data_IF_043050282431
#
_entry.id   IF_043050282431
#
_cell.length_a   1.000
_cell.length_b   1.000
_cell.length_c   1.000
_cell.angle_alpha   90.00
_cell.angle_beta   90.00
_cell.angle_gamma   90.00
#
_symmetry.space_group_name_H-M   'P 1'
#
loop_
_entity.id
_entity.type
_entity.pdbx_description
1 polymer ?
#
# COMPACT_ATOMS: atom_id res chain seq x y z
N UNK A 1 -25.39 -7.63 -20.25
CA UNK A 1 -24.62 -7.06 -18.76
C UNK A 1 -22.90 -8.07 -18.93
N UNK A 2 -22.29 -7.15 -19.41
CA UNK A 2 -20.63 -8.17 -19.79
C UNK A 2 -19.95 -7.63 -19.37
N UNK A 3 -19.08 -8.61 -18.83
CA UNK A 3 -18.23 -8.89 -18.12
C UNK A 3 -16.99 -8.32 -19.03
N UNK A 4 -16.21 -7.69 -18.84
CA UNK A 4 -15.01 -7.06 -19.32
C UNK A 4 -14.19 -7.63 -18.41
N UNK A 5 -13.29 -8.74 -18.29
CA UNK A 5 -12.25 -9.44 -17.49
C UNK A 5 -11.24 -8.72 -18.12
N UNK A 6 -10.24 -8.51 -17.50
CA UNK A 6 -9.01 -8.09 -18.24
C UNK A 6 -8.15 -9.16 -17.13
N UNK A 7 -7.60 -9.84 -18.82
CA UNK A 7 -6.52 -10.74 -18.35
C UNK A 7 -5.51 -10.69 -17.11
N UNK A 8 -5.58 -10.96 -15.86
CA UNK A 8 -5.34 -11.17 -14.43
C UNK A 8 -5.94 -10.98 -13.62
N UNK A 9 -6.85 -11.57 -12.94
CA UNK A 9 -8.44 -12.01 -12.19
C UNK A 9 -9.18 -10.62 -12.24
N UNK A 10 -10.02 -11.55 -12.42
CA UNK A 10 -11.10 -9.87 -12.71
C UNK A 10 -12.26 -9.82 -11.37
N UNK A 11 -11.02 -8.25 -10.85
CA UNK A 11 -11.14 -7.88 -9.66
C UNK A 11 -11.50 -6.66 -10.01
N UNK A 12 -12.56 -5.92 -9.16
CA UNK A 12 -13.34 -5.14 -9.55
C UNK A 12 -12.31 -3.74 -8.88
N UNK A 13 -12.63 -2.12 -9.18
CA UNK A 13 -12.00 -0.94 -8.71
C UNK A 13 -12.22 -1.17 -7.36
N UNK A 14 -13.38 -1.88 -6.52
CA UNK A 14 -13.66 -1.21 -5.22
C UNK A 14 -12.70 -2.65 -4.49
N UNK A 15 -12.88 -3.69 -5.22
CA UNK A 15 -11.63 -4.97 -4.63
C UNK A 15 -10.52 -4.61 -4.69
N UNK A 16 -9.67 -3.74 -5.62
CA UNK A 16 -8.29 -3.39 -6.22
C UNK A 16 -8.01 -2.29 -4.90
N UNK A 17 -8.72 -1.58 -4.53
CA UNK A 17 -8.58 -0.10 -3.57
C UNK A 17 -8.73 -0.80 -2.04
N UNK A 18 -9.52 -1.85 -1.85
CA UNK A 18 -9.99 -2.35 -0.49
C UNK A 18 -8.43 -3.06 -0.39
N UNK A 19 -8.26 -4.21 -1.25
CA UNK A 19 -6.81 -4.62 -1.12
C UNK A 19 -5.46 -3.65 -0.97
N UNK A 20 -5.41 -2.67 -1.70
CA UNK A 20 -4.37 -1.37 -1.36
C UNK A 20 -4.31 -1.01 0.09
N UNK A 21 -5.57 -0.17 0.33
CA UNK A 21 -5.82 -0.09 1.83
C UNK A 21 -5.35 -0.80 2.56
N UNK A 22 -5.61 -2.21 2.51
CA UNK A 22 -5.56 -3.28 4.07
C UNK A 22 -3.64 -3.20 3.16
N UNK A 23 -3.22 -3.45 2.75
CA UNK A 23 -1.80 -3.31 2.40
C UNK A 23 -1.21 -2.34 3.18
N UNK A 24 -1.25 -0.98 3.26
CA UNK A 24 -0.99 -0.09 3.49
C UNK A 24 -1.74 -0.06 4.94
N UNK A 25 -2.50 -0.58 5.99
CA UNK A 25 -2.45 -0.68 7.23
C UNK A 25 -1.53 -1.67 7.33
N UNK A 26 -1.42 -2.34 6.68
CA UNK A 26 -0.54 -3.42 7.12
C UNK A 26 0.47 -3.33 7.38
N UNK A 27 1.64 -2.50 6.99
CA UNK A 27 2.42 -1.71 6.40
C UNK A 27 3.02 -1.21 8.21
N UNK A 28 1.78 -0.02 7.98
CA UNK A 28 1.62 0.82 9.34
C UNK A 28 1.56 0.30 10.58
N UNK A 29 0.94 -1.26 10.50
CA UNK A 29 0.70 -2.09 12.00
C UNK A 29 2.04 -2.28 12.27
N UNK A 30 2.93 -2.95 11.05
CA UNK A 30 4.60 -3.82 11.80
C UNK A 30 5.34 -2.73 11.91
N UNK A 31 5.27 -1.56 11.61
CA UNK A 31 6.08 -0.37 11.61
C UNK A 31 5.50 -0.12 13.29
N UNK A 32 4.40 0.05 13.72
CA UNK A 32 3.99 0.69 15.20
C UNK A 32 4.39 -0.74 16.19
N UNK A 33 4.05 -2.02 15.48
CA UNK A 33 4.34 -3.21 16.64
C UNK A 33 5.67 -3.48 16.76
N UNK A 34 7.02 -2.78 15.79
CA UNK A 34 7.89 -2.57 16.49
C UNK A 34 8.47 -1.57 17.14
N UNK A 35 7.86 -0.26 16.70
CA UNK A 35 7.73 0.84 17.69
C UNK A 35 7.37 0.56 18.91
N UNK A 36 6.71 -0.21 19.85
CA UNK A 36 5.65 -0.28 20.81
C UNK A 36 6.59 -1.74 21.54
N UNK A 37 7.82 -2.38 20.82
CA UNK A 37 8.49 -3.22 20.85
C UNK A 37 10.05 -2.41 21.15
N UNK A 38 10.47 -1.78 20.66
CA UNK A 38 11.47 -0.40 20.96
C UNK A 38 11.14 -0.29 21.98
N UNK A 39 10.39 0.79 22.38
CA UNK A 39 9.68 1.72 23.16
C UNK A 39 8.59 1.54 24.11
N UNK A 40 8.36 0.72 24.82
CA UNK A 40 7.25 -0.08 25.82
C UNK A 40 6.91 1.32 26.68
N UNK A 41 6.28 1.95 26.11
CA UNK A 41 5.62 2.79 27.61
C UNK A 41 5.32 2.52 29.02
N UNK A 42 6.30 2.87 29.44
CA UNK A 42 6.03 3.02 30.99
C UNK A 42 7.45 2.03 31.53
N UNK A 43 7.83 2.45 32.71
CA UNK A 43 8.85 1.74 33.90
C UNK A 43 10.04 1.04 32.72
N UNK A 44 11.31 2.26 32.26
CA UNK A 44 12.38 1.46 32.35
C UNK A 44 12.86 0.96 34.00
N UNK A 45 12.95 -0.40 33.84
CA UNK A 45 13.73 -0.93 34.28
C UNK A 45 15.81 -1.11 34.16
N UNK A 46 16.27 -1.07 34.85
CA UNK A 46 17.62 -0.98 34.42
C UNK A 46 17.92 -1.87 33.76
N UNK A 47 17.46 -3.52 33.69
CA UNK A 47 18.09 -4.69 33.67
C UNK A 47 17.79 -4.96 31.89
N UNK A 48 16.88 -3.87 30.80
CA UNK A 48 16.53 -4.18 29.83
C UNK A 48 17.38 -3.76 28.48
N UNK A 49 18.73 -4.04 28.98
CA UNK A 49 19.85 -3.61 28.09
C UNK A 49 20.12 -4.81 27.08
N UNK A 50 20.31 -5.90 28.20
CA UNK A 50 20.40 -7.34 27.60
C UNK A 50 19.40 -7.79 26.63
N UNK A 51 18.32 -7.29 26.21
CA UNK A 51 17.70 -7.95 25.41
C UNK A 51 17.98 -7.58 23.61
N UNK A 52 18.28 -6.48 23.12
CA UNK A 52 19.01 -5.93 22.39
C UNK A 52 20.40 -7.25 21.74
N UNK A 53 20.60 -7.68 22.56
CA UNK A 53 21.96 -8.98 22.03
C UNK A 53 20.61 -9.57 21.59
N UNK A 54 19.48 -10.30 21.66
CA UNK A 54 18.89 -11.21 20.47
C UNK A 54 18.18 -10.36 19.64
N UNK A 55 18.87 -9.04 19.64
CA UNK A 55 18.23 -7.94 18.08
C UNK A 55 18.69 -8.33 16.72
N UNK A 56 19.87 -8.99 16.44
CA UNK A 56 20.05 -9.31 15.26
C UNK A 56 19.07 -10.62 14.43
N UNK A 57 18.30 -11.16 15.39
CA UNK A 57 17.18 -12.32 14.65
C UNK A 57 15.82 -11.54 14.33
N UNK A 58 15.59 -10.45 15.40
CA UNK A 58 14.95 -9.62 15.45
C UNK A 58 14.81 -8.48 14.59
N UNK A 59 16.04 -7.99 14.60
CA UNK A 59 15.87 -7.18 13.47
C UNK A 59 16.13 -7.41 11.84
N UNK A 60 16.67 -8.57 11.39
CA UNK A 60 16.50 -9.62 10.48
C UNK A 60 14.63 -9.85 10.33
N UNK A 61 14.14 -10.17 10.96
CA UNK A 61 13.06 -10.68 11.20
C UNK A 61 11.89 -9.50 11.07
N UNK A 62 12.39 -8.18 11.58
CA UNK A 62 11.44 -7.68 11.37
C UNK A 62 11.82 -6.41 9.85
N UNK A 63 12.94 -6.54 9.40
CA UNK A 63 13.30 -6.42 7.88
C UNK A 63 12.44 -6.71 7.05
N UNK A 64 12.39 -8.21 7.27
CA UNK A 64 11.64 -9.04 6.30
C UNK A 64 10.15 -8.65 6.28
N UNK A 65 9.75 -8.43 7.29
CA UNK A 65 8.39 -7.93 7.43
C UNK A 65 8.05 -7.01 7.05
N UNK A 66 8.82 -6.15 7.50
CA UNK A 66 8.76 -4.60 6.48
C UNK A 66 9.18 -4.91 4.74
N UNK A 67 9.93 -5.70 4.17
CA UNK A 67 9.77 -5.48 3.25
C UNK A 67 9.07 -6.48 2.23
N UNK A 68 8.46 -7.31 3.20
CA UNK A 68 7.10 -8.56 2.40
C UNK A 68 5.81 -7.08 2.52
N UNK A 69 5.76 -6.44 3.70
CA UNK A 69 4.22 -5.45 3.86
C UNK A 69 4.61 -4.67 2.36
N UNK A 70 6.04 -3.80 2.53
CA UNK A 70 6.26 -2.67 1.63
C UNK A 70 5.81 -3.07 -0.11
N UNK A 71 6.96 -4.00 -0.27
CA UNK A 71 6.28 -5.07 -1.48
C UNK A 71 5.05 -5.40 -2.21
N UNK A 72 4.35 -5.65 -1.36
CA UNK A 72 2.25 -5.70 -0.82
C UNK A 72 1.79 -4.55 -1.50
N UNK A 73 2.19 -3.71 -0.84
CA UNK A 73 1.82 -1.90 -1.13
C UNK A 73 2.19 -1.38 -2.27
N UNK A 74 3.36 -1.63 -2.66
CA UNK A 74 3.77 -1.30 -4.10
C UNK A 74 3.01 -2.15 -5.10
N UNK A 75 3.19 -3.16 -4.99
CA UNK A 75 2.43 -4.40 -5.99
C UNK A 75 0.52 -3.77 -5.90
N UNK A 76 0.31 -3.33 -5.10
CA UNK A 76 -1.29 -3.11 -4.73
C UNK A 76 -1.59 -1.76 -5.57
N UNK A 77 -0.67 -0.91 -4.94
CA UNK A 77 -0.55 0.51 -5.86
C UNK A 77 -0.63 0.24 -6.82
N UNK A 78 0.74 -0.81 -7.77
CA UNK A 78 0.66 -0.77 -9.19
C UNK A 78 -0.55 -1.04 -9.86
N UNK A 79 -1.38 -2.29 -9.32
CA UNK A 79 -2.72 -2.56 -9.65
C UNK A 79 -3.74 -1.28 -9.63
N UNK A 80 -3.94 -0.77 -8.75
CA UNK A 80 -4.37 0.34 -8.76
C UNK A 80 -4.21 1.72 -10.08
N UNK A 81 -2.46 1.64 -10.66
CA UNK A 81 -2.49 2.83 -11.91
C UNK A 81 -3.06 2.08 -12.92
N UNK A 82 -2.64 0.49 -12.89
CA UNK A 82 -2.80 -0.39 -14.03
C UNK A 82 -4.58 -0.24 -14.55
N UNK A 83 -5.45 -0.20 -13.19
CA UNK A 83 -6.61 -0.73 -13.75
C UNK A 83 -7.24 0.04 -14.53
N UNK A 84 -7.91 -0.86 -15.77
CA UNK A 84 -8.79 0.02 -16.56
C UNK A 84 -9.89 0.61 -16.50
N UNK A 85 -10.58 1.57 -15.62
CA UNK A 85 -11.73 2.08 -16.07
C UNK A 85 -13.01 1.65 -16.74
N UNK A 86 -14.15 0.54 -16.14
CA UNK A 86 -14.66 0.30 -17.26
C UNK A 86 -15.72 1.37 -17.99
N UNK A 87 -16.16 2.33 -17.20
CA UNK A 87 -16.68 3.45 -17.74
C UNK A 87 -16.26 4.76 -17.09
N UNK A 88 -16.87 5.99 -17.30
CA UNK A 88 -16.54 7.17 -16.79
C UNK A 88 -16.83 7.32 -15.41
N UNK A 89 -17.80 6.96 -14.67
CA UNK A 89 -18.35 6.91 -13.64
C UNK A 89 -17.25 6.56 -12.53
N UNK A 90 -16.77 5.34 -13.14
CA UNK A 90 -15.35 4.32 -12.72
C UNK A 90 -13.96 5.55 -12.78
N UNK A 91 -13.79 5.88 -13.52
CA UNK A 91 -12.64 6.70 -13.97
C UNK A 91 -12.49 7.90 -12.95
N UNK A 92 -13.67 8.34 -12.84
CA UNK A 92 -13.81 9.46 -11.71
C UNK A 92 -13.60 8.79 -10.23
N UNK A 93 -14.13 7.67 -10.08
CA UNK A 93 -13.85 6.85 -9.22
C UNK A 93 -12.44 6.53 -8.30
N UNK A 94 -11.63 6.54 -9.20
CA UNK A 94 -9.93 5.80 -9.83
C UNK A 94 -9.57 7.10 -9.11
N UNK A 95 -9.65 7.91 -9.90
CA UNK A 95 -9.18 9.35 -10.23
C UNK A 95 -9.17 10.12 -8.83
N UNK A 96 -10.47 9.67 -8.05
CA UNK A 96 -10.98 10.42 -6.70
C UNK A 96 -9.99 9.48 -5.25
N UNK A 97 -9.93 8.27 -5.51
CA UNK A 97 -8.98 7.42 -5.08
C UNK A 97 -7.75 7.68 -4.53
N UNK A 98 -7.07 7.91 -6.10
CA UNK A 98 -5.61 8.03 -6.11
C UNK A 98 -5.49 9.29 -5.61
N UNK A 99 -6.23 10.60 -5.88
CA UNK A 99 -5.79 12.00 -5.31
C UNK A 99 -5.95 11.80 -3.63
N UNK A 100 -6.84 10.87 -3.10
CA UNK A 100 -6.95 10.91 -1.49
C UNK A 100 -5.73 9.95 -1.07
N UNK A 101 -5.25 8.64 -1.54
CA UNK A 101 -3.55 8.48 -1.46
C UNK A 101 -2.46 9.07 -1.64
N UNK A 102 -2.57 9.97 -2.36
CA UNK A 102 -1.57 10.60 -2.48
C UNK A 102 -1.23 12.00 -1.39
N UNK A 103 -2.85 12.37 -1.74
CA UNK A 103 -2.51 13.44 -0.01
C UNK A 103 -2.54 12.63 1.17
N UNK A 104 -3.25 11.92 1.62
CA UNK A 104 -2.65 11.26 2.72
C UNK A 104 -1.37 10.69 2.90
N UNK A 105 -0.94 9.74 1.92
CA UNK A 105 0.85 9.63 2.06
C UNK A 105 1.80 10.68 2.02
N UNK A 106 1.22 11.61 1.68
CA UNK A 106 1.97 13.01 1.29
C UNK A 106 3.00 12.68 0.05
N UNK A 107 3.09 11.69 -0.57
CA UNK A 107 3.77 11.27 -1.93
C UNK A 107 2.95 11.83 -3.20
N UNK A 108 4.18 11.53 -4.10
CA UNK A 108 3.66 12.10 -5.88
C UNK A 108 3.57 10.97 -6.64
N UNK A 109 2.83 11.21 -7.70
CA UNK A 109 2.89 10.14 -8.81
C UNK A 109 4.64 10.58 -9.28
N UNK A 110 5.10 9.17 -9.51
CA UNK A 110 5.84 9.00 -10.58
C UNK A 110 5.50 9.37 -12.20
N UNK A 111 6.29 9.61 -12.56
CA UNK A 111 6.50 9.85 -14.44
C UNK A 111 5.54 8.68 -15.01
N UNK A 112 6.07 7.53 -14.68
CA UNK A 112 5.41 6.80 -15.76
C UNK A 112 3.97 6.56 -14.78
N UNK A 113 3.81 6.80 -13.56
CA UNK A 113 2.07 6.47 -13.08
C UNK A 113 1.83 7.53 -13.39
N UNK A 114 2.05 8.81 -13.50
CA UNK A 114 0.84 9.89 -14.56
C UNK A 114 0.87 9.77 -15.59
N UNK A 115 1.63 9.11 -16.59
CA UNK A 115 1.15 8.86 -18.01
C UNK A 115 0.38 7.58 -17.63
N UNK A 116 0.64 6.83 -16.74
CA UNK A 116 -0.66 5.41 -17.14
C UNK A 116 -1.98 5.96 -16.59
N UNK A 117 -1.87 6.85 -15.09
CA UNK A 117 -3.07 7.34 -15.15
C UNK A 117 -3.56 8.23 -15.89
N UNK A 118 -2.98 9.32 -16.90
CA UNK A 118 -3.37 10.09 -18.12
C UNK A 118 -4.18 9.19 -18.92
N UNK A 119 -3.88 7.66 -19.07
CA UNK A 119 -4.01 6.78 -20.28
C UNK A 119 -5.42 6.36 -20.65
N UNK A 120 -5.47 5.84 -18.80
CA UNK A 120 -6.50 5.41 -18.43
C UNK A 120 -7.88 6.19 -18.10
N UNK A 121 -7.51 7.46 -17.72
CA UNK A 121 -8.35 8.95 -17.79
C UNK A 121 -8.97 9.30 -19.10
N UNK A 122 -7.94 9.07 -20.15
CA UNK A 122 -8.10 9.68 -21.68
C UNK A 122 -9.68 9.21 -21.92
N UNK A 123 -10.65 9.78 -21.83
CA UNK A 123 -12.27 9.32 -22.26
C UNK A 123 -11.67 8.92 -24.01
N UNK A 124 -12.41 8.02 -24.32
CA UNK A 124 -12.84 7.48 -25.89
C UNK A 124 -12.45 8.70 -26.39
N UNK A 125 -11.15 8.54 -27.12
CA UNK A 125 -10.82 9.36 -28.38
C UNK A 125 -12.25 9.14 -29.60
#
# INVERSE_FOLDING_TARGET
MVEARIEGAGLSLAEITERHMAAQKAAADVVREWGDRLYPSGEASPEGYDRLAAGDVSSVAYASALLAVVTEEATSRRIVMEYRPLDYQESIRKLVYISAFLIAAEVRLEESEMAMVMEAAAPFG
#
